data_IF_707950831292
#
_entry.id   IF_707950831292
#
_cell.length_a   1.000
_cell.length_b   1.000
_cell.length_c   1.000
_cell.angle_alpha   90.00
_cell.angle_beta   90.00
_cell.angle_gamma   90.00
#
_symmetry.space_group_name_H-M   'P 1'
#
loop_
_entity.id
_entity.type
_entity.pdbx_description
1 polymer ?
#
# COMPACT_ATOMS: atom_id res chain seq x y z
N UNK A 1 -10.66 10.45 -5.69
CA UNK A 1 -10.99 8.83 -6.10
C UNK A 1 -10.05 8.07 -5.64
N UNK A 2 -10.31 6.53 -5.72
CA UNK A 2 -8.69 6.66 -5.80
C UNK A 2 -8.82 4.71 -5.93
N UNK A 3 -7.12 3.90 -5.25
CA UNK A 3 -7.53 2.55 -5.40
C UNK A 3 -7.63 1.80 -3.99
N UNK A 4 -7.63 0.72 -3.72
CA UNK A 4 -7.07 -0.28 -2.62
C UNK A 4 -6.75 -1.30 -3.14
N UNK A 5 -6.04 -2.07 -2.28
CA UNK A 5 -5.57 -2.67 -2.71
C UNK A 5 -5.85 -4.19 -2.03
N UNK A 6 -7.11 -3.76 -1.53
CA UNK A 6 -7.98 -5.58 -1.29
C UNK A 6 -8.32 -5.99 -2.17
N UNK A 7 -9.02 -5.44 -2.99
CA UNK A 7 -10.11 -6.56 -4.10
C UNK A 7 -9.10 -7.08 -4.48
N UNK A 8 -8.03 -6.57 -5.20
CA UNK A 8 -7.09 -7.42 -6.25
C UNK A 8 -6.12 -8.42 -5.07
N UNK A 9 -5.34 -8.10 -4.05
CA UNK A 9 -4.02 -8.27 -3.50
C UNK A 9 -4.21 -9.28 -2.02
N UNK A 10 -5.67 -9.04 -1.41
CA UNK A 10 -6.17 -9.48 0.13
C UNK A 10 -4.69 -8.92 0.82
N UNK A 11 -4.24 -9.53 1.52
CA UNK A 11 -3.04 -9.15 2.17
C UNK A 11 -1.76 -9.36 1.61
N UNK A 12 -1.60 -10.15 0.37
CA UNK A 12 -0.67 -10.68 -0.90
C UNK A 12 0.10 -9.07 -1.19
N UNK A 13 0.63 -8.15 -0.09
CA UNK A 13 0.76 -6.85 -0.71
C UNK A 13 2.58 -6.86 -0.59
N UNK A 14 3.16 -5.60 -0.99
CA UNK A 14 4.72 -5.28 -0.64
C UNK A 14 4.44 -3.86 -0.78
N UNK A 15 5.75 -3.14 -0.34
CA UNK A 15 6.51 -1.70 -0.67
C UNK A 15 6.22 -1.59 -2.67
N UNK A 16 7.24 -2.31 -2.75
CA UNK A 16 7.38 -2.59 -4.55
C UNK A 16 6.21 -2.53 -5.41
N UNK A 17 5.36 -3.79 -4.61
CA UNK A 17 3.98 -3.29 -5.50
C UNK A 17 2.95 -2.25 -5.46
N UNK A 18 2.63 -1.63 -3.82
CA UNK A 18 2.26 -0.85 -3.91
C UNK A 18 2.72 0.98 -5.03
N UNK A 19 4.21 0.50 -4.94
CA UNK A 19 4.60 1.97 -5.33
C UNK A 19 4.67 1.95 -7.02
N UNK A 20 4.49 0.07 -7.67
CA UNK A 20 4.16 0.06 -8.88
C UNK A 20 2.50 0.32 -9.68
N UNK A 21 1.76 0.12 -8.59
CA UNK A 21 0.56 0.58 -8.62
C UNK A 21 0.06 2.04 -8.50
N UNK A 22 1.08 2.48 -7.93
CA UNK A 22 0.60 4.50 -8.09
C UNK A 22 1.35 4.62 -9.12
N UNK A 23 2.32 3.90 -9.72
CA UNK A 23 2.90 4.33 -10.73
C UNK A 23 2.22 4.61 -12.36
N UNK A 24 1.36 3.44 -11.66
CA UNK A 24 0.51 2.59 -12.64
C UNK A 24 -0.55 3.77 -13.01
N UNK A 25 -1.00 3.82 -11.74
CA UNK A 25 -2.08 5.22 -11.78
C UNK A 25 -1.98 6.56 -12.66
N UNK A 26 -0.46 6.79 -12.58
CA UNK A 26 0.02 7.87 -12.98
C UNK A 26 0.24 7.45 -14.66
N UNK A 27 0.86 6.75 -14.93
CA UNK A 27 0.81 6.57 -16.45
C UNK A 27 -0.27 6.32 -17.14
N UNK A 28 -1.28 5.73 -16.62
CA UNK A 28 -2.35 5.71 -17.30
C UNK A 28 -3.65 6.68 -17.31
N UNK A 29 -2.91 7.71 -16.73
CA UNK A 29 -3.98 9.35 -16.63
C UNK A 29 -5.26 8.84 -16.12
N UNK A 30 -4.85 8.01 -14.52
CA UNK A 30 -5.82 8.02 -13.92
C UNK A 30 -5.91 9.34 -12.73
N UNK A 31 -4.64 9.29 -12.44
CA UNK A 31 -4.14 10.90 -11.34
C UNK A 31 -5.02 11.80 -11.79
N UNK A 32 -5.06 12.11 -13.29
CA UNK A 32 -5.55 13.37 -13.95
C UNK A 32 -7.09 13.64 -14.31
N UNK A 33 -7.55 12.12 -13.84
CA UNK A 33 -9.03 12.37 -13.62
C UNK A 33 -9.64 12.30 -12.02
N UNK A 34 -8.57 12.63 -11.78
CA UNK A 34 -8.84 12.43 -9.67
C UNK A 34 -8.67 10.86 -8.98
N UNK A 35 -8.25 10.21 -9.45
CA UNK A 35 -7.79 9.12 -8.96
C UNK A 35 -6.26 9.54 -7.96
N UNK A 36 -6.51 10.34 -6.60
CA UNK A 36 -5.39 10.54 -6.05
C UNK A 36 -5.02 9.64 -4.80
N UNK A 37 -6.12 8.84 -4.52
CA UNK A 37 -5.37 7.83 -3.09
C UNK A 37 -5.43 6.64 -3.69
N UNK A 38 -3.55 6.25 -2.81
CA UNK A 38 -3.52 4.92 -3.38
C UNK A 38 -3.67 4.21 -1.07
N UNK A 39 -4.63 3.73 -1.34
CA UNK A 39 -5.18 3.08 0.12
C UNK A 39 -4.10 1.32 0.33
N UNK A 40 -3.40 1.46 1.36
CA UNK A 40 -2.82 0.32 1.67
C UNK A 40 -4.17 -0.49 2.83
N UNK A 41 -4.77 -1.62 2.68
CA UNK A 41 -5.57 -2.44 3.14
C UNK A 41 -4.91 -3.19 3.99
N UNK A 42 -5.35 -3.81 4.64
CA UNK A 42 -4.90 -5.41 5.02
C UNK A 42 -3.40 -5.69 4.74
N UNK A 43 -2.85 -6.40 5.96
CA UNK A 43 -1.34 -6.82 5.31
C UNK A 43 -0.05 -6.11 5.64
N UNK A 44 -0.11 -4.77 5.88
CA UNK A 44 0.68 -3.62 6.05
C UNK A 44 1.17 -4.09 7.81
N UNK A 45 0.22 -4.30 8.47
CA UNK A 45 0.93 -4.71 9.87
C UNK A 45 1.68 -5.43 9.94
N UNK A 46 2.72 -5.18 10.92
CA UNK A 46 3.90 -6.04 11.38
C UNK A 46 4.10 -6.37 13.13
N UNK A 47 2.82 -5.90 13.97
CA UNK A 47 3.04 -6.08 15.17
C UNK A 47 2.95 -4.82 15.76
N UNK A 48 3.20 -5.16 17.12
CA UNK A 48 3.43 -3.75 18.09
C UNK A 48 5.17 -3.70 18.90
N UNK A 49 5.67 -2.91 18.58
CA UNK A 49 7.00 -3.06 19.85
C UNK A 49 6.88 -3.21 21.11
N UNK A 50 7.89 -3.24 22.09
CA UNK A 50 8.00 -2.99 23.58
C UNK A 50 7.52 -1.88 24.01
N UNK A 51 6.97 -0.87 23.80
CA UNK A 51 6.50 0.25 23.63
C UNK A 51 4.71 0.46 23.15
N UNK A 52 4.15 -0.51 22.89
CA UNK A 52 2.75 -0.45 22.36
C UNK A 52 2.54 0.15 20.91
N UNK A 53 4.10 1.00 20.22
CA UNK A 53 3.36 1.18 18.91
C UNK A 53 3.58 0.50 17.71
N UNK A 54 2.90 0.62 16.57
CA UNK A 54 2.38 -0.17 15.68
C UNK A 54 3.79 0.01 14.60
N UNK A 55 3.64 -1.82 14.49
CA UNK A 55 4.95 -1.47 13.58
C UNK A 55 4.61 -2.18 12.05
N UNK A 56 5.52 -1.95 11.16
CA UNK A 56 5.12 -2.40 9.67
C UNK A 56 5.84 -3.91 9.51
N UNK A 57 5.02 -5.19 8.77
CA UNK A 57 5.60 -6.01 8.01
C UNK A 57 7.04 -6.09 7.31
N UNK A 58 8.12 -5.99 8.07
CA UNK A 58 9.68 -6.14 7.53
C UNK A 58 10.27 -6.33 6.45
N UNK A 59 9.18 -7.68 6.17
CA UNK A 59 9.59 -8.15 4.98
C UNK A 59 9.00 -8.08 3.91
N UNK A 60 7.65 -7.04 3.75
CA UNK A 60 6.81 -6.58 2.60
C UNK A 60 6.95 -4.83 2.57
N UNK A 61 7.27 -4.80 3.48
CA UNK A 61 7.47 -3.27 3.46
C UNK A 61 8.87 -2.68 4.50
N UNK A 62 10.17 -3.28 3.72
CA UNK A 62 11.34 -2.92 4.40
C UNK A 62 11.74 -1.70 4.68
N UNK A 63 11.45 -0.71 4.06
CA UNK A 63 11.57 0.41 4.18
C UNK A 63 10.10 1.79 5.06
N UNK A 64 9.50 1.27 5.66
CA UNK A 64 8.68 1.41 6.33
C UNK A 64 7.14 2.31 5.25
#
# INVERSE_FOLDING_TARGET
MGWSSWNTYRVNISEELIKNQADALVRQGLKDVGYIYVNIDDGFFGGRDEQGQMTYHRERFPNG
#
